data_IF_354012884680
#
_entry.id   IF_354012884680
#
_cell.length_a   1.000
_cell.length_b   1.000
_cell.length_c   1.000
_cell.angle_alpha   90.00
_cell.angle_beta   90.00
_cell.angle_gamma   90.00
#
_symmetry.space_group_name_H-M   'P 1'
#
loop_
_entity.id
_entity.type
_entity.pdbx_description
1 polymer ?
#
# COMPACT_ATOMS: atom_id res chain seq x y z
N UNK A 1 -13.32 16.12 23.54
CA UNK A 1 -13.71 16.18 21.91
C UNK A 1 -13.90 14.72 21.22
N UNK A 2 -14.75 14.29 20.94
CA UNK A 2 -14.54 13.01 20.10
C UNK A 2 -13.68 12.88 18.91
N UNK A 3 -12.95 11.71 18.98
CA UNK A 3 -11.79 11.51 18.07
C UNK A 3 -12.61 11.36 16.52
N UNK A 4 -11.97 12.49 16.08
CA UNK A 4 -12.72 13.26 14.68
C UNK A 4 -12.35 11.87 13.85
N UNK A 5 -12.89 11.69 12.55
CA UNK A 5 -12.86 11.07 11.42
C UNK A 5 -12.20 11.77 10.55
N UNK A 6 -10.85 10.81 10.44
CA UNK A 6 -9.43 11.45 9.80
C UNK A 6 -10.34 11.71 8.27
N UNK A 7 -9.84 13.02 7.23
CA UNK A 7 -10.13 13.27 6.15
C UNK A 7 -8.97 12.48 5.37
N UNK A 8 -8.93 12.61 4.01
CA UNK A 8 -8.34 11.48 2.95
C UNK A 8 -7.10 12.11 3.08
N UNK A 9 -6.21 13.13 3.27
CA UNK A 9 -4.81 13.80 3.25
C UNK A 9 -4.72 12.82 4.67
N UNK A 10 -5.48 12.96 5.62
CA UNK A 10 -5.05 12.46 6.93
C UNK A 10 -4.42 11.16 6.85
N UNK A 11 -5.87 10.77 6.39
CA UNK A 11 -5.66 8.99 6.20
C UNK A 11 -4.08 8.41 5.56
N UNK A 12 -3.86 9.08 4.29
CA UNK A 12 -3.04 9.23 3.62
C UNK A 12 -1.54 9.30 4.39
N UNK A 13 -1.51 10.48 5.30
CA UNK A 13 -0.77 10.61 6.01
C UNK A 13 0.18 9.60 7.13
N UNK A 14 -1.10 9.14 7.67
CA UNK A 14 -1.08 8.02 8.47
C UNK A 14 -0.59 6.53 7.85
N UNK A 15 -1.38 6.18 7.11
CA UNK A 15 -0.89 5.55 5.71
C UNK A 15 0.25 5.04 5.73
N UNK A 16 0.95 6.44 4.95
CA UNK A 16 2.37 6.05 4.89
C UNK A 16 3.21 6.26 6.19
N UNK A 17 2.87 6.93 6.87
CA UNK A 17 3.86 6.90 7.79
C UNK A 17 4.16 5.41 8.78
N UNK A 18 2.39 4.63 8.66
CA UNK A 18 2.68 3.52 9.19
C UNK A 18 3.61 2.43 8.35
N UNK A 19 3.14 2.40 6.90
CA UNK A 19 4.60 1.93 6.32
C UNK A 19 5.57 1.72 6.13
N UNK A 20 6.36 3.21 6.69
CA UNK A 20 7.34 4.04 6.79
C UNK A 20 8.39 2.69 7.56
N UNK A 21 7.46 3.29 8.97
CA UNK A 21 7.64 2.25 9.91
C UNK A 21 7.74 0.78 9.82
N UNK A 22 7.01 0.15 9.16
CA UNK A 22 7.12 -1.05 8.94
C UNK A 22 8.23 -1.41 8.22
N UNK A 23 8.58 -0.99 7.38
CA UNK A 23 9.68 -0.93 6.46
C UNK A 23 11.21 -1.02 7.45
N UNK A 24 10.82 0.20 8.05
CA UNK A 24 12.05 0.25 9.26
C UNK A 24 12.36 -1.22 9.88
N UNK A 25 11.13 -1.41 10.55
CA UNK A 25 11.09 -2.77 11.40
C UNK A 25 11.74 -3.95 10.43
N UNK A 26 11.89 -3.92 9.27
CA UNK A 26 12.14 -5.13 8.28
C UNK A 26 13.47 -5.09 7.72
N UNK A 27 14.13 -3.88 8.23
CA UNK A 27 15.76 -3.48 8.09
C UNK A 27 15.73 -2.84 6.72
N UNK A 28 14.60 -3.02 6.13
CA UNK A 28 14.30 -1.75 4.65
C UNK A 28 14.56 -0.70 4.77
N UNK A 29 15.56 0.14 3.51
CA UNK A 29 15.73 1.60 3.89
C UNK A 29 15.00 2.16 3.05
N UNK A 30 15.59 3.59 2.33
CA UNK A 30 14.94 5.14 1.83
C UNK A 30 14.58 4.33 0.32
N UNK A 31 15.04 3.88 -0.52
CA UNK A 31 15.18 2.85 -1.56
C UNK A 31 14.13 2.17 -1.56
N UNK A 32 13.89 1.79 -0.93
CA UNK A 32 12.63 0.87 -0.53
C UNK A 32 11.37 1.66 -0.52
N UNK A 33 11.32 2.18 0.40
CA UNK A 33 10.14 3.34 0.73
C UNK A 33 10.16 3.84 -0.43
N UNK A 34 11.01 4.63 -1.08
CA UNK A 34 10.70 5.53 -2.50
C UNK A 34 10.02 4.47 -3.29
N UNK A 35 10.26 3.13 -3.58
CA UNK A 35 9.59 2.13 -4.49
C UNK A 35 8.24 2.15 -3.76
N UNK A 36 8.18 1.84 -2.74
CA UNK A 36 6.47 1.30 -2.42
C UNK A 36 5.79 2.85 -2.24
N UNK A 37 6.69 3.44 -1.92
CA UNK A 37 5.71 5.19 -1.74
C UNK A 37 4.91 5.08 -3.61
N UNK A 38 6.36 4.95 -4.90
CA UNK A 38 5.31 4.84 -5.87
C UNK A 38 4.76 3.94 -6.27
N UNK A 39 5.21 2.91 -5.89
CA UNK A 39 3.80 1.98 -6.26
C UNK A 39 2.43 1.50 -6.36
N UNK A 40 2.11 1.95 -4.54
CA UNK A 40 0.64 2.52 -4.04
C UNK A 40 0.61 3.60 -4.82
N UNK A 41 1.14 4.81 -5.07
CA UNK A 41 0.59 5.86 -5.30
C UNK A 41 0.21 5.41 -6.66
N UNK A 42 1.04 4.87 -7.70
CA UNK A 42 0.54 4.55 -9.13
C UNK A 42 -1.19 3.28 -8.43
N UNK A 43 -0.74 2.30 -8.00
CA UNK A 43 -1.78 1.59 -7.87
C UNK A 43 -3.63 2.15 -7.03
N UNK A 44 -3.47 3.29 -6.05
CA UNK A 44 -4.63 3.48 -5.53
C UNK A 44 -4.23 5.07 -5.14
N UNK A 45 -3.41 6.13 -5.08
CA UNK A 45 -3.17 7.16 -4.82
C UNK A 45 -2.90 7.13 -3.25
N UNK A 46 -2.70 6.08 -2.56
CA UNK A 46 -2.60 5.90 -1.43
C UNK A 46 -3.69 5.93 -0.53
N UNK A 47 -5.27 5.61 -1.35
CA UNK A 47 -6.35 5.76 -1.05
C UNK A 47 -7.11 4.72 -0.59
N UNK A 48 -6.87 4.42 0.85
CA UNK A 48 -7.63 2.51 1.63
C UNK A 48 -9.10 2.82 0.88
N UNK A 49 -9.71 3.54 0.34
CA UNK A 49 -11.39 3.35 -0.05
C UNK A 49 -11.07 2.83 -1.85
N UNK A 50 -10.24 3.07 -2.20
CA UNK A 50 -9.82 2.61 -3.22
C UNK A 50 -10.08 1.53 -4.12
N UNK A 51 -11.06 1.44 -5.01
CA UNK A 51 -11.81 0.67 -5.47
C UNK A 51 -11.72 -0.13 -7.42
N UNK A 52 -11.34 -0.90 -7.79
CA UNK A 52 -10.72 -1.19 -8.90
C UNK A 52 -12.40 -1.49 -9.58
N UNK A 53 -12.77 -0.54 -10.64
CA UNK A 53 -14.16 -0.93 -11.26
C UNK A 53 -14.55 -2.55 -12.02
N UNK A 54 -13.05 -2.54 -12.45
CA UNK A 54 -13.66 -3.61 -13.18
C UNK A 54 -13.08 -5.29 -12.81
N UNK A 55 -12.55 -5.31 -11.32
CA UNK A 55 -11.97 -6.22 -9.98
C UNK A 55 -12.35 -6.50 -9.12
N UNK A 56 -11.49 -7.37 -8.05
CA UNK A 56 -11.78 -7.27 -6.72
C UNK A 56 -11.09 -6.34 -6.24
N UNK A 57 -10.06 -5.71 -6.63
CA UNK A 57 -8.49 -5.45 -6.26
C UNK A 57 -9.69 -4.00 -5.47
N UNK A 58 -8.69 -3.76 -4.24
CA UNK A 58 -9.48 -3.12 -3.41
C UNK A 58 -8.09 -2.40 -1.96
N UNK A 59 -8.43 -0.96 -1.78
CA UNK A 59 -7.59 -0.59 -0.82
C UNK A 59 -6.17 0.26 -2.01
N UNK A 60 -5.30 0.53 -0.31
CA UNK A 60 -4.18 1.14 -1.02
C UNK A 60 -2.98 -0.17 -1.54
N UNK A 61 -2.77 -1.15 -1.53
CA UNK A 61 -1.96 -2.05 -2.29
C UNK A 61 -3.10 -2.69 -3.27
N UNK A 62 -4.02 -2.52 -3.78
CA UNK A 62 -5.09 -2.91 -4.55
C UNK A 62 -4.82 -4.67 -4.67
N UNK A 63 -5.34 -5.15 -3.56
CA UNK A 63 -5.06 -6.44 -3.32
C UNK A 63 -6.40 -7.36 -4.12
N UNK A 64 -6.46 -8.11 -4.77
CA UNK A 64 -7.42 -8.82 -5.17
C UNK A 64 -8.50 -9.59 -3.51
N UNK A 65 -9.96 -9.51 -3.30
CA UNK A 65 -9.99 -10.23 -2.39
C UNK A 65 -10.17 -9.44 -0.89
N UNK A 66 -9.36 -8.24 -0.83
CA UNK A 66 -9.22 -7.16 0.08
C UNK A 66 -10.86 -6.80 0.14
N UNK A 67 -11.39 -7.21 1.41
CA UNK A 67 -12.77 -6.43 2.14
C UNK A 67 -12.79 -5.13 2.04
N UNK A 68 -13.89 -4.67 1.56
CA UNK A 68 -13.92 -3.57 1.49
C UNK A 68 -14.50 -3.30 3.54
N UNK A 69 -13.82 -1.91 4.12
CA UNK A 69 -13.96 -1.46 5.41
C UNK A 69 -12.41 -2.26 6.13
N UNK A 70 -11.60 -2.73 5.34
CA UNK A 70 -10.23 -3.17 6.47
C UNK A 70 -9.58 -2.20 6.74
N UNK A 71 -9.34 -2.27 8.03
CA UNK A 71 -8.18 -1.09 8.42
C UNK A 71 -7.02 -0.95 8.38
N UNK A 72 -6.58 0.42 7.79
CA UNK A 72 -5.20 1.23 7.21
C UNK A 72 -4.00 -0.21 7.48
N UNK A 73 -3.59 -0.71 8.74
CA UNK A 73 -2.57 -1.43 9.16
C UNK A 73 -2.95 -2.69 8.30
N UNK A 74 -4.07 -3.08 8.51
CA UNK A 74 -4.07 -4.49 7.97
C UNK A 74 -4.11 -4.37 6.58
N UNK A 75 -4.39 -3.37 6.07
CA UNK A 75 -4.35 -3.65 4.08
C UNK A 75 -2.75 -3.04 3.87
N UNK A 76 -2.17 -2.45 4.66
CA UNK A 76 -0.68 -2.40 4.55
C UNK A 76 0.06 -3.54 4.92
N UNK A 77 0.07 -4.14 6.16
CA UNK A 77 0.33 -5.43 6.14
C UNK A 77 0.13 -6.47 4.97
N UNK A 78 -0.47 -6.75 4.68
CA UNK A 78 -1.08 -7.63 3.80
C UNK A 78 -0.31 -7.18 2.29
N UNK A 79 -0.35 -5.98 2.33
CA UNK A 79 0.13 -5.82 1.15
C UNK A 79 1.73 -6.07 1.04
N UNK A 80 2.47 -5.43 2.15
CA UNK A 80 3.90 -5.98 2.53
C UNK A 80 4.16 -7.15 2.06
N UNK A 81 3.61 -8.12 2.87
CA UNK A 81 3.45 -9.68 2.89
C UNK A 81 3.23 -10.21 1.33
N UNK A 82 2.39 -9.42 0.54
CA UNK A 82 2.20 -9.58 -0.58
C UNK A 82 3.33 -9.70 -1.68
N UNK A 83 4.24 -8.19 -1.24
CA UNK A 83 5.28 -8.01 -1.96
C UNK A 83 6.61 -8.57 -1.72
N UNK A 84 6.47 -9.23 -0.85
CA UNK A 84 7.94 -9.72 -0.14
C UNK A 84 7.47 -11.38 -0.17
N UNK A 85 6.47 -12.01 -0.26
CA UNK A 85 6.57 -13.08 -1.05
C UNK A 85 6.46 -13.51 -2.63
N UNK A 86 5.52 -12.43 -3.35
CA UNK A 86 5.69 -12.53 -4.86
C UNK A 86 7.14 -11.75 -5.45
N UNK A 87 8.03 -10.95 -4.74
CA UNK A 87 8.87 -10.25 -5.71
C UNK A 87 10.07 -9.61 -4.52
N UNK A 88 9.89 -9.95 -3.35
CA UNK A 88 10.95 -10.33 -2.34
C UNK A 88 11.22 -8.92 -1.81
N UNK A 89 11.07 -7.57 -2.66
CA UNK A 89 11.12 -6.30 -2.06
C UNK A 89 10.05 -5.19 -2.56
N UNK A 90 10.26 -4.10 -2.22
CA UNK A 90 9.13 -2.98 -2.94
C UNK A 90 9.75 -2.72 -4.29
N UNK A 91 11.28 -2.31 -4.32
CA UNK A 91 11.75 -2.32 -5.40
C UNK A 91 11.85 -3.21 -6.87
N UNK A 92 11.55 -4.58 -6.55
CA UNK A 92 11.37 -5.26 -7.63
C UNK A 92 9.98 -5.32 -7.99
N UNK A 93 9.14 -5.05 -6.85
CA UNK A 93 7.56 -5.03 -7.67
C UNK A 93 7.44 -4.01 -7.96
N UNK A 94 7.57 -2.48 -7.94
CA UNK A 94 7.91 -1.49 -8.86
C UNK A 94 8.41 -1.91 -10.25
N UNK A 95 9.45 -2.44 -10.16
CA UNK A 95 10.20 -3.03 -11.46
C UNK A 95 9.60 -3.49 -12.27
N UNK A 96 8.73 -4.71 -12.01
CA UNK A 96 7.83 -5.33 -12.31
C UNK A 96 6.50 -4.77 -12.98
N UNK A 97 5.97 -3.44 -11.65
CA UNK A 97 4.95 -2.97 -12.31
C UNK A 97 5.28 -2.13 -13.37
N UNK A 98 6.45 -1.29 -13.47
CA UNK A 98 6.82 -0.73 -14.67
C UNK A 98 7.07 -1.43 -15.80
N UNK A 99 7.11 -2.35 -16.28
CA UNK A 99 7.30 -2.94 -16.84
C UNK A 99 5.78 -3.58 -17.52
N UNK A 100 5.00 -4.38 -16.60
CA UNK A 100 3.98 -5.01 -16.91
C UNK A 100 2.22 -4.69 -16.67
N UNK A 101 2.51 -2.99 -15.67
CA UNK A 101 1.52 -3.01 -15.78
C UNK A 101 0.69 -3.17 -14.68
N UNK A 102 1.27 -4.35 -13.91
CA UNK A 102 0.24 -4.82 -12.85
C UNK A 102 1.65 -5.48 -11.85
N UNK A 103 1.35 -5.37 -10.82
CA UNK A 103 2.06 -6.49 -9.66
C UNK A 103 1.54 -7.47 -8.71
#
# INVERSE_FOLDING_TARGET
MPRGILNANQNKTYAKRYAQEKLKEAGLDKTEWKALSTLWGKESAWDHKAQNPNSSAYGIPQLLKMAPGTPIPKQIDKGLQYITKRYGSPTKALQHHLEKGWY
#
